data_IF_159588642631
#
_entry.id   IF_159588642631
#
_cell.length_a   1.000
_cell.length_b   1.000
_cell.length_c   1.000
_cell.angle_alpha   90.00
_cell.angle_beta   90.00
_cell.angle_gamma   90.00
#
_symmetry.space_group_name_H-M   'P 1'
#
loop_
_entity.id
_entity.type
_entity.pdbx_description
1 polymer ?
#
# COMPACT_ATOMS: atom_id res chain seq x y z
N UNK A 1 -51.12 -36.65 -3.34
CA UNK A 1 -51.09 -35.26 -4.15
C UNK A 1 -50.27 -34.50 -2.66
N UNK A 2 -49.10 -35.17 -2.68
CA UNK A 2 -48.00 -34.44 -1.32
C UNK A 2 -47.60 -32.55 -1.81
N UNK A 3 -48.44 -32.24 -0.45
CA UNK A 3 -47.85 -30.94 -0.22
C UNK A 3 -45.99 -31.10 -0.06
N UNK A 4 -45.38 -30.45 -0.86
CA UNK A 4 -44.27 -30.60 -0.70
C UNK A 4 -44.46 -29.05 0.60
N UNK A 5 -43.73 -29.35 1.80
CA UNK A 5 -43.04 -28.08 2.60
C UNK A 5 -42.13 -27.59 2.29
N UNK A 6 -42.52 -26.37 2.13
CA UNK A 6 -41.48 -25.62 2.32
C UNK A 6 -40.86 -25.16 3.52
N UNK A 7 -39.43 -25.70 3.90
CA UNK A 7 -38.79 -25.19 5.06
C UNK A 7 -38.79 -23.82 5.19
N UNK A 8 -39.68 -23.24 5.96
CA UNK A 8 -39.22 -21.66 6.31
C UNK A 8 -37.58 -21.76 6.29
N UNK A 9 -37.22 -20.85 5.47
CA UNK A 9 -36.08 -20.37 5.87
C UNK A 9 -35.77 -19.35 7.44
N UNK A 10 -35.12 -20.08 8.65
CA UNK A 10 -35.15 -20.21 10.18
C UNK A 10 -33.86 -19.38 10.02
N UNK A 11 -34.08 -18.14 10.66
CA UNK A 11 -33.47 -16.82 10.72
C UNK A 11 -32.36 -17.44 12.53
N UNK A 12 -30.92 -17.14 12.27
CA UNK A 12 -30.24 -17.29 13.20
C UNK A 12 -31.06 -17.44 15.06
N UNK A 13 -30.79 -17.89 16.16
CA UNK A 13 -30.97 -17.86 17.01
C UNK A 13 -30.32 -16.59 17.77
N UNK A 14 -30.87 -15.24 18.14
CA UNK A 14 -30.07 -13.98 18.91
C UNK A 14 -30.24 -14.74 20.24
N UNK A 15 -29.10 -14.39 20.93
CA UNK A 15 -28.74 -14.65 21.90
C UNK A 15 -27.86 -13.36 22.86
N UNK A 16 -27.05 -12.35 22.25
CA UNK A 16 -26.79 -11.47 22.89
C UNK A 16 -27.48 -10.24 23.02
N UNK A 17 -27.56 -10.23 24.13
CA UNK A 17 -28.69 -9.03 24.80
C UNK A 17 -28.38 -7.54 24.58
N UNK A 18 -26.88 -7.61 25.07
CA UNK A 18 -26.26 -6.49 25.18
C UNK A 18 -25.23 -5.99 23.75
N UNK A 19 -25.49 -7.13 22.75
CA UNK A 19 -24.52 -6.27 21.58
C UNK A 19 -26.01 -6.08 20.43
N UNK A 20 -26.28 -4.74 20.43
CA UNK A 20 -27.33 -4.39 19.42
C UNK A 20 -26.58 -4.08 17.84
N UNK A 21 -27.05 -4.28 16.48
CA UNK A 21 -27.09 -3.86 15.42
C UNK A 21 -28.36 -3.32 14.27
N UNK A 22 -28.04 -2.16 14.15
CA UNK A 22 -29.13 -1.42 13.94
C UNK A 22 -28.71 -0.60 12.75
N UNK A 23 -29.57 0.07 11.71
CA UNK A 23 -29.17 0.63 10.40
C UNK A 23 -29.61 1.98 10.86
N UNK A 24 -28.82 2.96 10.82
CA UNK A 24 -28.82 4.32 10.74
C UNK A 24 -28.66 5.19 9.48
N UNK A 25 -29.21 5.68 8.84
CA UNK A 25 -29.19 6.50 7.40
C UNK A 25 -28.36 5.61 6.66
N UNK A 26 -26.83 5.66 5.98
CA UNK A 26 -26.43 4.62 5.07
C UNK A 26 -25.25 3.95 5.78
N UNK A 27 -25.31 3.65 7.37
CA UNK A 27 -24.11 2.97 7.91
C UNK A 27 -25.30 2.12 8.66
N UNK A 28 -24.39 0.52 8.71
CA UNK A 28 -24.62 -0.29 9.46
C UNK A 28 -24.14 -0.37 10.57
N UNK A 29 -24.68 -0.27 11.94
CA UNK A 29 -23.75 0.13 13.01
C UNK A 29 -23.84 -1.33 14.20
N UNK A 30 -23.26 -1.56 14.63
CA UNK A 30 -22.33 -2.93 15.44
C UNK A 30 -21.67 -3.17 16.38
N UNK A 31 -22.08 -4.19 17.34
CA UNK A 31 -21.16 -3.79 18.30
C UNK A 31 -19.87 -5.23 18.31
N UNK A 32 -19.05 -4.61 18.29
CA UNK A 32 -17.41 -5.66 18.54
C UNK A 32 -16.74 -5.38 19.50
N UNK A 33 -16.05 -6.71 20.03
CA UNK A 33 -15.45 -6.48 21.14
C UNK A 33 -15.55 -5.29 22.64
N UNK A 34 -16.63 -4.86 22.58
CA UNK A 34 -16.93 -3.21 23.35
C UNK A 34 -16.90 -1.84 22.67
N UNK A 35 -16.72 -2.22 21.58
CA UNK A 35 -16.79 -1.08 20.72
C UNK A 35 -17.62 -1.71 19.73
N UNK A 36 -18.24 0.76 19.69
CA UNK A 36 -19.23 0.62 18.25
C UNK A 36 -18.51 0.48 17.29
N UNK A 37 -18.84 0.02 16.01
CA UNK A 37 -18.37 -0.60 14.92
C UNK A 37 -19.32 -0.16 13.90
N UNK A 38 -19.19 0.74 12.54
CA UNK A 38 -19.72 1.05 11.39
C UNK A 38 -19.69 0.08 10.08
N UNK A 39 -20.62 -0.35 9.30
CA UNK A 39 -20.40 -0.23 7.86
C UNK A 39 -21.12 0.35 7.07
N UNK A 40 -19.94 1.15 6.25
CA UNK A 40 -20.33 2.22 5.03
C UNK A 40 -21.32 1.54 3.90
N UNK A 41 -22.22 1.91 4.35
CA UNK A 41 -23.41 1.39 2.79
C UNK A 41 -23.61 1.45 1.64
N UNK A 42 -22.99 2.69 1.49
CA UNK A 42 -22.66 3.04 0.16
C UNK A 42 -21.56 2.86 -0.70
N UNK A 43 -20.22 2.10 0.72
CA UNK A 43 -19.08 1.93 -0.11
C UNK A 43 -18.89 0.05 0.16
N UNK A 44 -20.03 -0.57 0.24
CA UNK A 44 -19.78 -1.62 -0.04
C UNK A 44 -19.53 -2.41 -1.46
N UNK A 45 -18.13 -3.22 -1.12
CA UNK A 45 -17.91 -3.69 -2.10
C UNK A 45 -18.17 -5.20 -2.41
N UNK A 46 -18.23 -6.21 -1.00
CA UNK A 46 -18.71 -7.77 -1.31
C UNK A 46 -19.47 -7.82 0.23
N UNK A 47 -20.26 -9.35 0.09
CA UNK A 47 -20.71 -9.74 1.54
C UNK A 47 -20.29 -11.33 1.57
N UNK A 48 -20.29 -11.76 2.56
CA UNK A 48 -20.29 -13.55 2.60
C UNK A 48 -20.56 -13.66 4.14
N UNK A 49 -21.16 -15.11 3.83
CA UNK A 49 -21.56 -15.50 5.52
C UNK A 49 -20.44 -16.54 5.84
N UNK A 50 -19.95 -16.38 6.89
CA UNK A 50 -18.77 -17.32 7.27
C UNK A 50 -19.35 -17.88 8.40
N UNK A 51 -18.71 -19.35 9.00
CA UNK A 51 -18.54 -19.63 10.05
C UNK A 51 -17.42 -19.74 10.70
N UNK A 52 -17.09 -19.03 11.71
CA UNK A 52 -15.57 -19.08 12.51
C UNK A 52 -15.67 -19.85 13.47
N UNK A 53 -15.14 -20.52 13.78
CA UNK A 53 -15.18 -21.49 15.52
C UNK A 53 -17.03 -22.06 14.92
N UNK A 54 -17.83 -22.15 16.04
CA UNK A 54 -19.07 -22.06 16.20
C UNK A 54 -20.17 -21.02 15.83
N UNK A 55 -19.24 -19.77 15.62
CA UNK A 55 -20.09 -18.40 15.31
C UNK A 55 -20.40 -18.23 14.14
N UNK A 56 -21.77 -18.04 13.35
CA UNK A 56 -21.74 -17.23 12.80
C UNK A 56 -22.00 -15.90 11.98
N UNK A 57 -21.42 -15.15 11.00
CA UNK A 57 -20.87 -14.01 11.31
C UNK A 57 -21.62 -13.71 9.52
N UNK A 58 -22.14 -12.42 9.34
CA UNK A 58 -22.21 -11.84 8.08
C UNK A 58 -20.81 -11.26 8.22
N UNK A 59 -20.07 -11.54 7.04
CA UNK A 59 -18.98 -10.46 6.70
C UNK A 59 -18.78 -9.80 5.53
N UNK A 60 -18.74 -8.38 5.67
CA UNK A 60 -19.05 -7.11 4.87
C UNK A 60 -17.88 -6.77 4.70
N UNK A 61 -17.23 -6.26 3.34
CA UNK A 61 -16.31 -5.40 3.10
C UNK A 61 -16.59 -3.96 2.61
N UNK A 62 -16.73 -2.63 2.94
CA UNK A 62 -16.34 -1.35 2.78
C UNK A 62 -15.03 -0.60 2.61
N UNK A 63 -13.65 -1.54 2.43
CA UNK A 63 -12.60 -1.17 2.35
C UNK A 63 -12.19 -1.45 3.71
N UNK A 64 -13.03 -1.92 5.24
CA UNK A 64 -12.41 -2.58 5.95
C UNK A 64 -13.20 -3.94 6.19
N UNK A 65 -12.29 -4.83 7.16
CA UNK A 65 -12.83 -6.04 7.07
C UNK A 65 -14.01 -5.97 8.40
N UNK A 66 -15.21 -6.22 8.43
CA UNK A 66 -16.33 -6.34 9.09
C UNK A 66 -16.73 -7.56 9.63
N UNK A 67 -17.04 -8.27 10.80
CA UNK A 67 -17.51 -9.36 10.81
C UNK A 67 -18.74 -9.31 12.25
N UNK A 68 -19.95 -9.15 11.50
CA UNK A 68 -21.57 -8.93 12.29
C UNK A 68 -21.70 -10.17 12.33
N UNK A 69 -21.76 -10.77 13.99
CA UNK A 69 -21.91 -11.73 14.74
C UNK A 69 -23.87 -12.38 14.58
N UNK A 70 -24.20 -13.02 13.75
CA UNK A 70 -25.62 -13.38 13.30
C UNK A 70 -26.20 -13.85 15.10
N UNK A 71 -25.79 -13.67 16.00
CA UNK A 71 -26.27 -13.54 17.47
C UNK A 71 -26.65 -12.36 17.98
N UNK A 72 -25.92 -11.33 17.48
CA UNK A 72 -26.34 -10.06 18.27
C UNK A 72 -27.96 -9.54 17.80
N UNK A 73 -28.38 -8.83 18.89
CA UNK A 73 -30.08 -8.43 18.76
C UNK A 73 -30.03 -7.42 17.69
N UNK A 74 -31.40 -7.90 17.06
CA UNK A 74 -31.87 -6.67 16.38
C UNK A 74 -30.96 -7.30 14.33
N UNK A 75 -30.52 -8.65 14.46
CA UNK A 75 -29.68 -8.87 13.36
C UNK A 75 -30.40 -9.72 12.89
N UNK A 76 -31.95 -10.36 12.60
CA UNK A 76 -32.56 -10.39 11.43
C UNK A 76 -33.48 -9.78 11.00
N UNK A 77 -33.20 -7.87 11.44
CA UNK A 77 -34.24 -7.17 11.06
C UNK A 77 -32.91 -6.20 9.83
N UNK A 78 -32.23 -6.28 10.56
CA UNK A 78 -30.86 -5.53 9.74
C UNK A 78 -30.77 -6.50 8.61
N UNK A 79 -30.23 -7.78 8.35
CA UNK A 79 -30.35 -8.88 7.42
C UNK A 79 -31.47 -8.66 6.64
N UNK A 80 -33.16 -8.62 6.85
CA UNK A 80 -33.83 -8.56 5.95
C UNK A 80 -33.75 -7.24 5.12
N UNK A 81 -33.46 -5.84 6.06
CA UNK A 81 -33.16 -4.98 5.02
C UNK A 81 -31.85 -4.79 4.04
N UNK A 82 -30.67 -5.19 4.64
CA UNK A 82 -29.87 -4.95 3.47
C UNK A 82 -29.99 -6.00 2.61
N UNK A 83 -30.38 -7.47 2.99
CA UNK A 83 -30.84 -8.37 1.84
C UNK A 83 -31.58 -7.91 0.69
N UNK A 84 -32.70 -6.88 1.05
CA UNK A 84 -33.49 -6.46 -0.09
C UNK A 84 -32.87 -5.40 -0.77
N UNK A 85 -32.36 -4.46 0.05
CA UNK A 85 -31.20 -3.39 -0.83
C UNK A 85 -30.43 -4.06 -1.64
N UNK A 86 -29.37 -4.85 -1.11
CA UNK A 86 -28.38 -5.35 -2.22
C UNK A 86 -28.71 -6.45 -2.84
N UNK A 87 -29.70 -7.15 -2.77
CA UNK A 87 -30.43 -8.46 -3.36
C UNK A 87 -29.49 -9.62 -2.91
N UNK A 88 -29.34 -9.75 -1.83
CA UNK A 88 -27.99 -11.32 -1.15
C UNK A 88 -28.97 -12.12 -1.49
N UNK A 89 -27.78 -13.39 -1.62
CA UNK A 89 -28.10 -14.73 -2.21
C UNK A 89 -28.80 -15.13 -0.60
N UNK A 90 -29.78 -15.26 -0.18
CA UNK A 90 -30.56 -15.37 1.16
C UNK A 90 -30.61 -17.36 0.59
N UNK A 91 -30.37 -17.67 -0.47
CA UNK A 91 -30.61 -19.25 -0.22
C UNK A 91 -29.38 -19.38 0.27
N UNK A 92 -28.09 -19.20 0.38
CA UNK A 92 -26.71 -19.41 0.25
C UNK A 92 -26.56 -18.91 1.76
N UNK A 93 -26.78 -17.83 2.02
CA UNK A 93 -26.99 -17.19 3.72
C UNK A 93 -27.81 -18.12 4.80
N UNK A 94 -29.30 -18.62 4.45
CA UNK A 94 -29.42 -19.41 5.32
C UNK A 94 -29.05 -21.08 5.39
N UNK A 95 -28.59 -21.49 4.19
CA UNK A 95 -27.95 -22.61 4.15
C UNK A 95 -26.96 -22.72 4.46
N UNK A 96 -25.87 -21.42 4.58
CA UNK A 96 -24.66 -21.45 5.96
C UNK A 96 -24.30 -21.42 7.30
N UNK A 97 -25.71 -20.68 7.52
CA UNK A 97 -25.94 -20.24 8.95
C UNK A 97 -26.29 -21.08 9.65
N UNK A 98 -26.98 -22.58 9.17
CA UNK A 98 -27.20 -23.80 9.86
C UNK A 98 -26.51 -24.95 10.03
N UNK A 99 -25.04 -24.45 9.45
CA UNK A 99 -24.23 -25.44 9.45
C UNK A 99 -23.56 -25.84 10.62
N UNK A 100 -22.82 -26.63 11.04
CA UNK A 100 -21.84 -27.16 12.13
C UNK A 100 -20.37 -26.82 11.80
N UNK A 101 -19.82 -26.30 10.83
CA UNK A 101 -18.35 -26.41 10.00
C UNK A 101 -17.92 -24.80 9.88
N UNK A 102 -17.28 -24.63 9.57
CA UNK A 102 -16.34 -23.46 9.10
C UNK A 102 -16.52 -23.74 7.39
N UNK A 103 -17.19 -22.52 7.32
CA UNK A 103 -17.52 -22.43 5.67
C UNK A 103 -17.40 -20.89 5.54
N UNK A 104 -17.19 -20.60 4.35
CA UNK A 104 -17.19 -18.75 3.83
C UNK A 104 -17.81 -19.20 2.06
N UNK A 105 -18.95 -18.20 2.22
CA UNK A 105 -19.40 -18.21 0.75
C UNK A 105 -20.23 -17.11 0.55
N UNK A 106 -20.01 -16.03 -0.39
CA UNK A 106 -20.29 -15.42 -1.26
C UNK A 106 -21.68 -14.61 -1.14
N UNK A 107 -22.24 -13.95 -0.64
CA UNK A 107 -23.76 -13.58 -0.70
C UNK A 107 -24.25 -12.65 -1.33
N UNK A 108 -23.10 -11.84 -1.81
CA UNK A 108 -23.41 -10.99 -2.32
C UNK A 108 -21.82 -10.14 -3.14
N UNK A 109 -21.74 -10.06 -4.13
CA UNK A 109 -20.82 -8.71 -4.63
C UNK A 109 -21.32 -7.52 -5.86
N UNK A 110 -20.32 -6.43 -5.60
CA UNK A 110 -21.31 -5.55 -6.31
C UNK A 110 -20.58 -5.37 -7.80
N UNK A 111 -21.74 -5.41 -8.76
CA UNK A 111 -21.38 -5.50 -10.40
C UNK A 111 -20.30 -4.02 -10.49
N UNK A 112 -19.75 -3.93 -11.42
CA UNK A 112 -18.93 -2.85 -11.69
C UNK A 112 -19.26 -2.51 -13.30
N UNK A 113 -19.17 -1.70 -13.78
CA UNK A 113 -19.56 -1.67 -15.37
C UNK A 113 -17.68 -1.81 -15.54
N UNK A 114 -17.71 -2.49 -17.17
CA UNK A 114 -16.35 -2.75 -17.69
C UNK A 114 -15.73 -1.62 -17.77
N UNK A 115 -14.14 -1.26 -17.30
CA UNK A 115 -13.91 -0.07 -17.53
C UNK A 115 -11.88 -0.26 -17.74
N UNK A 116 -11.89 -1.50 -19.11
CA UNK A 116 -11.10 -1.36 -20.02
C UNK A 116 -10.97 -1.65 -21.15
N UNK A 117 -10.39 -1.47 -22.19
CA UNK A 117 -10.74 -2.27 -23.84
C UNK A 117 -9.38 -2.67 -24.05
N UNK A 118 -9.14 -3.20 -25.31
CA UNK A 118 -8.30 -3.64 -25.46
C UNK A 118 -7.87 -3.28 -26.92
N UNK A 119 -6.48 -3.27 -28.26
CA UNK A 119 -6.39 -2.88 -28.88
C UNK A 119 -5.68 -3.61 -29.55
N UNK A 120 -6.26 -4.64 -30.54
CA UNK A 120 -5.80 -5.20 -31.20
C UNK A 120 -4.18 -5.23 -32.11
N UNK A 121 -4.39 -3.77 -32.87
CA UNK A 121 -3.02 -3.25 -33.78
C UNK A 121 -2.62 -2.07 -32.94
N UNK A 122 -1.89 -2.18 -32.12
CA UNK A 122 -0.82 -1.08 -31.31
C UNK A 122 0.55 -1.83 -31.63
N UNK A 123 1.16 -0.16 -32.66
CA UNK A 123 2.46 -0.33 -32.48
C UNK A 123 3.69 0.58 -32.00
N UNK A 124 2.46 1.07 -30.76
CA UNK A 124 3.17 2.74 -30.01
C UNK A 124 4.13 1.66 -28.78
N UNK A 125 4.85 1.89 -28.35
CA UNK A 125 6.16 1.73 -27.87
C UNK A 125 5.50 2.18 -25.88
N UNK A 126 5.73 1.02 -25.57
CA UNK A 126 5.24 0.69 -24.10
C UNK A 126 6.26 1.31 -22.94
N UNK A 127 7.51 1.71 -23.60
CA UNK A 127 8.61 1.92 -22.58
C UNK A 127 8.24 3.91 -22.48
N UNK A 128 7.70 4.36 -23.49
CA UNK A 128 8.13 5.82 -23.13
C UNK A 128 7.02 6.85 -21.99
N UNK A 129 5.74 6.24 -22.16
CA UNK A 129 4.78 6.81 -21.40
C UNK A 129 3.27 5.84 -22.18
N UNK A 130 2.07 6.88 -21.59
CA UNK A 130 0.80 6.72 -22.14
C UNK A 130 0.11 7.65 -22.44
N UNK A 131 -0.94 7.46 -23.23
CA UNK A 131 -1.25 8.49 -23.72
C UNK A 131 -2.99 9.11 -22.76
N UNK A 132 -3.23 9.89 -22.49
CA UNK A 132 -4.23 10.19 -21.33
C UNK A 132 -5.39 10.50 -22.58
N UNK A 133 -6.46 10.47 -23.03
CA UNK A 133 -7.52 10.38 -24.34
C UNK A 133 -8.42 11.48 -23.96
N UNK A 134 -7.86 13.00 -23.45
CA UNK A 134 -8.07 13.97 -23.51
C UNK A 134 -8.33 14.48 -24.86
N UNK A 135 -9.46 15.77 -25.47
CA UNK A 135 -9.41 16.81 -26.66
C UNK A 135 -8.30 17.71 -26.56
N UNK A 136 -7.20 17.78 -27.29
CA UNK A 136 -6.31 16.84 -27.80
C UNK A 136 -6.21 15.92 -27.01
N UNK A 137 -5.47 14.72 -27.39
CA UNK A 137 -4.72 13.69 -26.75
C UNK A 137 -3.58 13.65 -25.53
N UNK A 138 -3.16 14.08 -24.82
CA UNK A 138 -1.83 14.59 -24.05
C UNK A 138 -0.94 13.01 -23.77
N UNK A 139 0.18 12.68 -24.60
CA UNK A 139 1.13 12.17 -24.00
C UNK A 139 1.79 12.39 -23.02
N UNK A 140 1.98 11.55 -21.90
CA UNK A 140 2.39 11.55 -20.66
C UNK A 140 3.66 10.56 -20.33
N UNK A 141 5.11 10.86 -20.54
CA UNK A 141 6.27 10.42 -19.69
C UNK A 141 6.24 9.86 -18.74
N UNK A 142 6.85 8.53 -18.68
CA UNK A 142 6.96 7.52 -17.25
C UNK A 142 8.04 8.80 -16.73
N UNK A 143 8.92 9.70 -17.38
CA UNK A 143 9.89 10.14 -16.42
C UNK A 143 9.27 11.66 -16.38
N UNK A 144 7.91 11.99 -16.00
CA UNK A 144 6.99 13.31 -15.54
C UNK A 144 6.45 12.64 -14.15
N UNK A 145 7.36 13.85 -13.37
CA UNK A 145 7.34 14.42 -12.16
C UNK A 145 5.75 14.24 -11.34
N UNK A 146 5.69 14.30 -9.95
CA UNK A 146 4.50 14.61 -9.32
C UNK A 146 4.22 15.92 -9.57
N UNK A 147 5.19 16.94 -9.18
CA UNK A 147 5.21 18.30 -9.64
C UNK A 147 4.84 18.55 -11.16
N UNK A 148 4.98 18.02 -12.18
CA UNK A 148 4.66 18.33 -13.34
C UNK A 148 3.37 17.58 -13.80
N UNK A 149 2.87 16.97 -13.12
CA UNK A 149 1.75 15.70 -13.42
C UNK A 149 0.75 16.62 -12.57
N UNK A 150 0.94 17.08 -12.06
CA UNK A 150 -0.21 18.66 -10.99
C UNK A 150 -0.70 19.90 -12.22
N UNK A 151 0.50 20.03 -13.36
CA UNK A 151 0.62 20.80 -14.18
C UNK A 151 -0.46 20.45 -15.26
N UNK A 152 -1.05 19.51 -15.21
CA UNK A 152 -1.15 18.62 -16.66
C UNK A 152 -2.55 18.85 -16.51
N UNK A 153 -3.46 19.50 -15.33
CA UNK A 153 -4.79 19.50 -15.34
C UNK A 153 -6.16 18.27 -15.70
N UNK A 154 -5.10 17.14 -15.92
CA UNK A 154 -6.15 16.02 -16.47
C UNK A 154 -6.45 14.92 -15.10
N UNK A 155 -6.58 15.64 -14.05
CA UNK A 155 -6.92 14.15 -12.85
C UNK A 155 -6.99 15.73 -11.40
N UNK A 156 -7.42 14.89 -10.47
CA UNK A 156 -7.77 15.26 -9.21
C UNK A 156 -6.84 14.59 -8.14
N UNK A 157 -6.95 15.22 -6.81
CA UNK A 157 -6.62 14.25 -5.99
C UNK A 157 -7.28 14.37 -4.70
N UNK A 158 -7.53 12.88 -4.19
CA UNK A 158 -8.33 12.92 -3.46
C UNK A 158 -7.63 11.93 -1.85
N UNK A 159 -8.66 11.77 -0.71
CA UNK A 159 -7.97 10.83 0.09
C UNK A 159 -9.05 9.47 0.47
N UNK A 160 -8.47 8.74 0.64
CA UNK A 160 -9.19 7.21 0.53
C UNK A 160 -9.30 7.06 1.91
N UNK A 161 -10.04 6.32 2.44
CA UNK A 161 -10.62 5.25 3.83
C UNK A 161 -9.55 4.90 4.26
N UNK A 162 -8.44 5.32 4.42
CA UNK A 162 -6.71 4.39 4.50
C UNK A 162 -5.94 6.25 5.14
N UNK A 163 -6.57 7.35 4.86
CA UNK A 163 -5.95 8.48 5.03
C UNK A 163 -4.59 8.46 3.99
N UNK A 164 -4.84 8.19 3.18
CA UNK A 164 -3.93 8.04 1.85
C UNK A 164 -4.12 9.13 0.82
N UNK A 165 -3.47 9.75 0.57
CA UNK A 165 -3.67 11.05 -0.52
C UNK A 165 -3.44 10.30 -2.29
N UNK A 166 -4.41 9.87 -3.08
CA UNK A 166 -4.15 9.27 -4.00
C UNK A 166 -4.15 10.82 -5.27
N UNK A 167 -3.57 10.49 -6.46
CA UNK A 167 -4.32 11.64 -7.73
C UNK A 167 -5.28 10.38 -8.65
N UNK A 168 -6.27 10.93 -9.35
CA UNK A 168 -7.07 10.18 -10.36
C UNK A 168 -6.55 10.80 -11.31
N UNK A 169 -6.40 9.95 -12.48
CA UNK A 169 -7.19 10.65 -13.90
C UNK A 169 -7.76 10.69 -14.45
N UNK A 170 -8.86 11.92 -14.76
CA UNK A 170 -10.30 11.75 -15.37
C UNK A 170 -11.00 11.57 -16.66
N UNK A 171 -9.23 11.13 -17.39
CA UNK A 171 -9.60 10.46 -18.46
C UNK A 171 -9.30 8.98 -18.74
N UNK A 172 -9.89 8.30 -19.91
CA UNK A 172 -9.60 7.29 -20.19
C UNK A 172 -8.16 7.00 -20.56
N UNK A 173 -7.24 6.45 -20.00
CA UNK A 173 -5.82 6.20 -20.51
C UNK A 173 -5.37 5.20 -21.35
N UNK A 174 -4.75 5.57 -22.02
CA UNK A 174 -4.18 4.24 -23.24
C UNK A 174 -3.26 4.09 -22.89
N UNK A 175 -2.70 2.97 -22.50
CA UNK A 175 -1.32 2.19 -22.12
C UNK A 175 -0.97 0.92 -23.07
N UNK A 176 -0.32 1.67 -24.15
CA UNK A 176 -0.20 0.37 -25.07
C UNK A 176 -0.86 0.07 -25.62
N UNK A 177 -1.81 -1.41 -26.20
CA UNK A 177 -2.49 -1.85 -26.66
C UNK A 177 -3.81 -1.61 -25.76
N UNK A 178 -3.70 -1.48 -24.53
CA UNK A 178 -5.12 -1.66 -23.46
C UNK A 178 -5.32 0.41 -23.10
N UNK A 179 -6.81 0.08 -23.48
CA UNK A 179 -6.99 1.67 -22.97
C UNK A 179 -8.06 1.10 -21.66
N UNK A 180 -7.49 2.11 -20.21
CA UNK A 180 -8.21 1.70 -18.60
C UNK A 180 -9.30 3.11 -18.37
N UNK A 181 -9.79 3.10 -17.74
CA UNK A 181 -10.68 4.20 -16.78
C UNK A 181 -10.03 4.14 -15.55
N UNK A 182 -9.89 5.45 -15.08
CA UNK A 182 -9.50 5.56 -13.75
C UNK A 182 -8.12 5.15 -13.30
N UNK A 183 -6.82 5.09 -14.10
CA UNK A 183 -5.71 4.73 -13.64
C UNK A 183 -5.30 5.61 -13.13
N UNK A 184 -4.49 5.71 -11.66
CA UNK A 184 -4.56 6.31 -10.44
C UNK A 184 -2.91 5.60 -9.46
N UNK A 185 -2.15 6.97 -9.15
CA UNK A 185 -1.26 6.78 -7.99
C UNK A 185 -1.28 7.40 -6.64
N UNK A 186 -0.42 6.97 -5.97
CA UNK A 186 -0.38 7.73 -4.81
C UNK A 186 0.57 8.61 -4.79
N UNK A 187 -0.03 10.16 -4.06
CA UNK A 187 0.08 11.19 -3.95
C UNK A 187 0.44 11.56 -2.50
N UNK A 188 1.61 10.44 -1.80
CA UNK A 188 2.21 10.54 -0.92
C UNK A 188 3.60 12.02 -0.70
N UNK A 189 3.52 13.10 0.09
CA UNK A 189 4.32 14.18 0.12
C UNK A 189 5.49 13.67 0.73
N UNK A 190 6.76 14.02 0.41
CA UNK A 190 8.35 13.79 0.63
C UNK A 190 9.00 13.94 -0.65
N UNK A 191 8.92 13.69 -1.78
CA UNK A 191 9.47 14.50 -2.94
C UNK A 191 8.76 14.44 -4.05
N UNK A 192 8.86 15.95 -4.13
CA UNK A 192 7.71 16.27 -5.41
C UNK A 192 8.70 15.78 -7.25
N UNK A 193 9.63 16.26 -7.37
CA UNK A 193 10.55 16.46 -7.85
C UNK A 193 11.04 15.59 -9.01
N UNK A 194 10.64 13.98 -8.37
CA UNK A 194 11.40 12.66 -9.22
C UNK A 194 9.94 12.32 -10.21
N UNK A 195 9.98 11.10 -11.17
CA UNK A 195 9.21 10.60 -11.61
C UNK A 195 7.60 10.19 -11.05
N UNK A 196 6.76 9.95 -11.39
CA UNK A 196 5.88 8.97 -10.39
C UNK A 196 6.02 7.30 -10.54
N UNK A 197 6.17 6.77 -9.36
CA UNK A 197 7.26 5.57 -9.43
C UNK A 197 5.95 4.68 -9.45
N UNK A 198 4.82 4.82 -9.46
CA UNK A 198 3.70 3.53 -9.10
C UNK A 198 2.32 3.56 -9.95
N UNK A 199 1.72 2.84 -10.77
CA UNK A 199 0.30 4.06 -10.86
C UNK A 199 -0.56 2.33 -10.81
N UNK A 200 -1.54 2.18 -10.85
CA UNK A 200 -2.90 1.06 -10.43
C UNK A 200 -4.19 1.38 -10.99
N UNK A 201 -4.94 0.38 -11.22
CA UNK A 201 -6.14 0.63 -11.28
C UNK A 201 -6.88 -1.01 -11.04
N UNK A 202 -8.29 -1.02 -10.51
CA UNK A 202 -8.78 -2.28 -10.68
C UNK A 202 -9.05 -2.43 -11.86
N UNK A 203 -9.39 -3.56 -12.27
CA UNK A 203 -9.92 -3.88 -13.74
C UNK A 203 -10.84 -4.76 -13.92
N UNK A 204 -12.26 -4.20 -14.10
CA UNK A 204 -13.55 -5.12 -14.38
C UNK A 204 -13.95 -5.25 -15.89
N UNK A 205 -14.08 -6.92 -15.67
CA UNK A 205 -14.97 -7.34 -17.59
C UNK A 205 -15.95 -6.85 -16.96
N UNK A 206 -16.96 -7.11 -18.23
CA UNK A 206 -18.39 -7.39 -18.20
C UNK A 206 -18.89 -8.33 -17.32
N UNK A 207 -18.72 -9.40 -17.01
CA UNK A 207 -18.73 -10.02 -16.12
C UNK A 207 -18.48 -9.95 -14.51
N UNK A 208 -17.34 -8.97 -14.26
CA UNK A 208 -16.49 -9.21 -12.82
C UNK A 208 -16.17 -10.76 -12.62
N UNK A 209 -15.16 -10.93 -13.29
CA UNK A 209 -14.74 -12.69 -13.25
C UNK A 209 -13.09 -12.41 -13.31
N UNK A 210 -12.48 -13.27 -13.68
CA UNK A 210 -10.79 -13.34 -14.25
C UNK A 210 -10.51 -13.63 -15.39
N UNK A 211 -11.78 -12.84 -16.33
CA UNK A 211 -11.89 -12.81 -17.72
C UNK A 211 -10.88 -11.54 -18.16
N UNK A 212 -10.63 -10.26 -17.49
CA UNK A 212 -9.88 -9.27 -17.25
C UNK A 212 -8.18 -9.75 -17.35
N UNK A 213 -8.11 -10.61 -16.49
CA UNK A 213 -6.93 -11.05 -16.21
C UNK A 213 -5.85 -11.99 -17.55
N UNK A 214 -7.29 -13.11 -17.69
CA UNK A 214 -6.71 -13.82 -18.69
C UNK A 214 -6.74 -13.37 -20.52
N UNK A 215 -7.88 -12.18 -20.50
CA UNK A 215 -7.91 -11.38 -21.91
C UNK A 215 -6.19 -10.51 -21.72
N UNK A 216 -6.12 -9.51 -20.85
CA UNK A 216 -5.06 -9.04 -20.65
C UNK A 216 -3.19 -9.72 -20.86
N UNK A 217 -3.41 -10.64 -19.92
CA UNK A 217 -2.00 -11.79 -19.95
C UNK A 217 -1.98 -12.09 -21.09
N UNK A 218 -2.92 -12.36 -21.89
CA UNK A 218 -3.07 -13.53 -23.63
C UNK A 218 -2.58 -11.92 -24.53
N UNK A 219 -2.92 -11.32 -23.80
CA UNK A 219 -2.43 -9.78 -24.97
C UNK A 219 -1.14 -9.37 -24.84
N UNK A 220 -0.65 -9.41 -23.62
CA UNK A 220 0.71 -8.96 -23.14
C UNK A 220 1.64 -10.34 -23.73
N UNK A 221 1.69 -11.57 -23.35
CA UNK A 221 2.03 -12.16 -23.74
C UNK A 221 2.75 -12.44 -25.26
N UNK A 222 1.62 -11.96 -26.16
CA UNK A 222 2.44 -12.40 -27.35
C UNK A 222 2.52 -10.49 -27.88
N UNK A 223 2.50 -9.55 -27.15
CA UNK A 223 2.93 -8.51 -27.38
C UNK A 223 4.43 -7.71 -27.03
N UNK A 224 4.85 -8.33 -25.82
CA UNK A 224 5.76 -7.76 -24.84
C UNK A 224 6.81 -9.20 -24.32
N UNK A 225 8.12 -9.11 -25.37
CA UNK A 225 8.92 -10.01 -25.43
C UNK A 225 9.28 -10.56 -24.04
N UNK A 226 8.87 -11.72 -23.27
CA UNK A 226 9.43 -12.18 -22.31
C UNK A 226 9.59 -13.68 -21.78
N UNK A 227 10.83 -13.93 -21.47
CA UNK A 227 10.75 -15.42 -20.64
C UNK A 227 9.65 -16.21 -19.59
N UNK A 228 8.76 -17.23 -20.44
CA UNK A 228 7.65 -17.55 -20.10
C UNK A 228 7.78 -18.10 -18.49
N UNK A 229 9.39 -18.28 -18.11
CA UNK A 229 9.63 -18.88 -16.56
C UNK A 229 9.45 -17.44 -15.60
N UNK A 230 10.27 -16.47 -16.14
CA UNK A 230 9.73 -15.60 -15.69
C UNK A 230 8.65 -14.43 -14.94
N UNK A 231 7.68 -15.03 -15.57
CA UNK A 231 6.40 -14.14 -15.87
C UNK A 231 5.45 -14.08 -14.46
N UNK A 232 5.74 -15.10 -14.40
CA UNK A 232 5.21 -14.82 -12.69
C UNK A 232 4.81 -16.37 -12.13
N UNK A 233 3.13 -16.52 -11.64
CA UNK A 233 2.80 -17.60 -11.13
C UNK A 233 0.93 -17.70 -10.91
N UNK A 234 0.63 -18.98 -11.62
CA UNK A 234 -0.84 -19.41 -11.85
C UNK A 234 -1.08 -20.21 -10.83
N UNK A 235 -1.63 -19.78 -9.75
CA UNK A 235 -1.95 -20.50 -8.25
C UNK A 235 -3.73 -20.38 -8.68
N UNK A 236 -3.93 -21.71 -7.28
CA UNK A 236 -5.86 -22.14 -7.71
C UNK A 236 -6.38 -20.61 -6.63
N UNK A 237 -5.83 -20.33 -5.78
CA UNK A 237 -5.92 -18.92 -5.08
C UNK A 237 -5.42 -17.74 -5.69
N UNK A 238 -4.57 -17.85 -6.30
CA UNK A 238 -4.58 -16.38 -6.62
C UNK A 238 -3.48 -16.85 -8.35
N UNK A 239 -3.26 -15.58 -9.34
CA UNK A 239 -3.10 -15.34 -10.52
C UNK A 239 -2.23 -14.31 -10.77
N UNK A 240 -0.94 -13.99 -11.39
CA UNK A 240 0.35 -13.43 -11.18
C UNK A 240 1.00 -12.81 -12.29
N UNK A 241 0.93 -12.46 -13.29
CA UNK A 241 2.41 -12.20 -14.14
C UNK A 241 2.37 -10.80 -14.21
N UNK A 242 4.10 -10.70 -14.59
CA UNK A 242 4.71 -9.06 -14.87
C UNK A 242 5.36 -9.04 -15.94
N UNK A 243 5.45 -8.22 -16.26
CA UNK A 243 6.17 -7.75 -17.71
C UNK A 243 7.39 -6.49 -17.24
N UNK A 244 8.84 -7.07 -17.65
CA UNK A 244 9.95 -5.63 -17.84
C UNK A 244 10.03 -4.85 -19.23
N UNK A 245 9.48 -3.89 -19.20
CA UNK A 245 9.67 -2.58 -20.48
C UNK A 245 10.67 -1.85 -20.28
N UNK A 246 11.82 -2.09 -19.61
CA UNK A 246 13.09 -1.54 -19.85
C UNK A 246 12.97 -0.89 -18.40
N UNK A 247 12.89 -1.01 -17.10
CA UNK A 247 12.41 -0.81 -15.92
C UNK A 247 11.46 0.09 -15.42
N UNK A 248 10.08 0.02 -16.73
CA UNK A 248 8.77 0.22 -16.10
C UNK A 248 8.23 -1.57 -16.40
N UNK A 249 7.82 -2.06 -15.01
CA UNK A 249 6.90 -2.70 -14.97
C UNK A 249 5.47 -3.07 -14.83
N UNK A 250 5.13 -3.70 -15.88
CA UNK A 250 3.76 -3.87 -15.91
C UNK A 250 3.30 -5.35 -14.87
N UNK A 251 2.01 -4.98 -14.23
CA UNK A 251 1.87 -6.63 -13.57
C UNK A 251 0.28 -6.38 -13.46
N UNK A 252 0.19 -7.98 -13.44
CA UNK A 252 -1.80 -7.84 -13.56
C UNK A 252 -1.66 -9.17 -12.42
N UNK A 253 -2.83 -9.02 -11.32
CA UNK A 253 -3.38 -10.04 -10.61
C UNK A 253 -4.45 -10.29 -10.13
N UNK A 254 -4.86 -11.11 -10.30
CA UNK A 254 -6.47 -11.85 -9.99
C UNK A 254 -6.27 -12.67 -8.64
N UNK A 255 -7.05 -12.37 -7.98
CA UNK A 255 -7.07 -13.09 -6.83
C UNK A 255 -8.69 -14.07 -6.53
N UNK A 256 -9.07 -15.03 -6.23
CA UNK A 256 -9.81 -15.76 -6.45
C UNK A 256 -10.38 -16.39 -5.16
N UNK A 257 -11.71 -16.57 -4.71
CA UNK A 257 -12.07 -17.04 -3.43
C UNK A 257 -11.19 -17.88 -2.90
N UNK A 258 -10.84 -18.26 -1.82
CA UNK A 258 -10.23 -19.32 -1.08
C UNK A 258 -10.44 -19.40 0.77
N UNK A 259 -10.02 -19.99 1.13
CA UNK A 259 -9.87 -19.84 2.35
C UNK A 259 -9.57 -18.51 3.07
N UNK A 260 -8.44 -18.16 2.62
CA UNK A 260 -7.91 -17.02 3.21
C UNK A 260 -8.06 -15.53 2.25
N UNK A 261 -8.71 -15.39 1.35
CA UNK A 261 -8.78 -14.18 0.66
C UNK A 261 -10.09 -14.47 -0.19
N UNK A 262 -10.62 -13.29 -0.82
CA UNK A 262 -12.35 -12.89 -1.01
C UNK A 262 -11.34 -12.48 -2.36
N UNK A 263 -12.64 -12.38 -3.59
CA UNK A 263 -12.97 -12.33 -4.78
C UNK A 263 -13.81 -11.03 -4.88
N UNK A 264 -12.81 -10.04 -4.97
CA UNK A 264 -13.65 -8.65 -5.45
C UNK A 264 -14.44 -8.12 -6.62
N UNK A 265 -14.23 -9.72 -8.04
CA UNK A 265 -14.20 -9.61 -9.40
C UNK A 265 -13.46 -8.69 -9.88
N UNK A 266 -12.17 -8.72 -9.64
CA UNK A 266 -11.46 -7.40 -10.40
C UNK A 266 -9.90 -8.45 -10.43
N UNK A 267 -9.29 -7.32 -11.97
CA UNK A 267 -8.28 -7.81 -11.79
C UNK A 267 -6.71 -6.81 -11.36
N UNK A 268 -5.88 -6.37 -10.27
CA UNK A 268 -4.94 -5.38 -9.74
C UNK A 268 -4.68 -5.36 -11.33
N UNK A 269 -4.11 -4.39 -11.35
CA UNK A 269 -3.29 -3.75 -12.14
C UNK A 269 -2.11 -2.65 -11.65
N UNK A 270 -1.18 -3.04 -11.93
CA UNK A 270 0.26 -2.17 -11.23
C UNK A 270 0.84 -2.00 -12.60
N UNK A 271 1.28 -0.50 -12.39
CA UNK A 271 2.60 -0.21 -13.16
C UNK A 271 3.76 0.17 -12.60
N UNK A 272 5.01 -0.25 -12.30
CA UNK A 272 5.76 0.40 -11.23
C UNK A 272 7.02 0.64 -12.09
N UNK A 273 7.80 2.19 -12.27
CA UNK A 273 8.71 2.72 -12.42
C UNK A 273 9.72 2.74 -11.97
N UNK A 274 10.70 1.45 -12.03
CA UNK A 274 11.71 0.99 -11.37
C UNK A 274 13.29 1.83 -12.19
N UNK A 275 13.17 2.43 -12.78
CA UNK A 275 13.78 3.53 -13.76
C UNK A 275 14.86 3.95 -12.24
N UNK A 276 16.32 4.58 -12.74
CA UNK A 276 17.15 4.90 -11.74
C UNK A 276 17.09 6.60 -12.37
N UNK A 277 16.49 7.29 -11.03
CA UNK A 277 16.62 8.83 -10.90
C UNK A 277 17.86 9.47 -10.38
N UNK A 278 18.94 9.10 -9.57
CA UNK A 278 20.13 9.11 -8.94
C UNK A 278 20.62 10.59 -9.39
N UNK A 279 20.28 10.55 -10.94
CA UNK A 279 21.16 12.22 -10.99
C UNK A 279 20.05 12.88 -10.06
N UNK A 280 19.07 13.22 -9.65
CA UNK A 280 18.65 14.17 -8.98
C UNK A 280 18.93 14.38 -7.63
N UNK A 281 20.14 13.87 -7.02
CA UNK A 281 20.85 13.81 -6.17
C UNK A 281 22.16 14.85 -6.40
N UNK A 282 22.67 14.88 -7.19
CA UNK A 282 23.45 15.73 -7.88
C UNK A 282 23.21 16.91 -7.66
N UNK A 283 22.16 17.35 -7.82
CA UNK A 283 21.43 19.19 -7.61
C UNK A 283 21.37 19.43 -5.95
N UNK A 284 21.73 18.38 -5.01
CA UNK A 284 21.49 18.25 -4.07
C UNK A 284 22.35 18.21 -2.92
N UNK A 285 23.56 18.17 -3.82
CA UNK A 285 24.98 17.65 -2.92
C UNK A 285 25.55 19.10 -2.21
N UNK A 286 25.47 19.09 -0.86
CA UNK A 286 26.63 19.45 0.40
C UNK A 286 27.82 20.16 -0.18
N UNK A 287 28.00 21.53 0.25
CA UNK A 287 29.25 21.21 0.29
C UNK A 287 29.95 21.74 1.50
N UNK A 288 30.96 20.50 1.66
CA UNK A 288 31.26 19.97 2.61
C UNK A 288 32.98 19.36 2.49
N UNK A 289 33.59 20.61 3.45
CA UNK A 289 35.61 20.38 3.39
C UNK A 289 35.76 20.31 5.31
N UNK A 290 37.07 20.19 5.09
CA UNK A 290 37.43 19.82 6.60
C UNK A 290 37.74 21.06 7.43
N UNK A 291 37.34 22.33 6.93
CA UNK A 291 36.75 23.77 7.95
C UNK A 291 35.76 23.56 8.11
N UNK A 292 34.23 23.04 7.33
CA UNK A 292 33.09 23.25 7.58
C UNK A 292 32.38 21.80 8.29
N UNK A 293 32.87 21.46 8.87
CA UNK A 293 32.39 19.65 9.36
C UNK A 293 33.29 18.96 10.12
N UNK A 294 32.59 18.54 11.23
CA UNK A 294 33.14 17.31 11.95
C UNK A 294 32.22 16.22 11.94
N UNK A 295 33.26 15.52 12.09
CA UNK A 295 33.02 13.88 11.24
C UNK A 295 33.25 12.69 12.70
N UNK A 296 32.64 12.01 12.70
CA UNK A 296 32.50 10.87 13.92
C UNK A 296 31.85 9.41 12.90
N UNK A 297 33.66 8.65 12.78
CA UNK A 297 32.98 6.96 12.09
C UNK A 297 32.76 6.06 13.16
N UNK A 298 31.43 5.65 12.47
CA UNK A 298 31.01 4.42 13.40
C UNK A 298 31.85 3.55 13.00
N UNK A 299 31.61 2.77 13.86
CA UNK A 299 32.89 0.89 14.05
C UNK A 299 32.17 0.25 13.70
N UNK A 300 30.80 0.41 13.60
CA UNK A 300 29.64 -0.97 12.98
C UNK A 300 29.32 -0.91 11.83
N UNK A 301 29.36 -1.62 10.84
CA UNK A 301 28.19 -1.18 9.66
C UNK A 301 26.77 -1.52 9.82
N UNK A 302 26.11 -0.05 9.54
CA UNK A 302 24.70 0.10 9.16
C UNK A 302 24.61 0.11 8.22
N UNK A 303 22.98 -0.58 7.55
CA UNK A 303 22.55 0.17 6.27
C UNK A 303 21.47 1.30 6.38
N UNK A 304 21.41 2.31 5.49
CA UNK A 304 20.57 3.39 5.54
C UNK A 304 19.26 2.79 4.67
N UNK A 305 17.90 3.34 5.93
CA UNK A 305 16.86 3.03 5.89
C UNK A 305 16.23 4.01 4.61
N UNK A 306 16.16 5.68 4.49
CA UNK A 306 15.54 6.14 3.74
C UNK A 306 15.89 6.35 1.64
N UNK A 307 15.03 5.98 1.39
CA UNK A 307 14.96 5.37 0.05
C UNK A 307 14.85 6.98 -0.65
N UNK A 308 15.91 7.12 -1.68
CA UNK A 308 16.39 8.64 -1.99
C UNK A 308 14.79 8.94 -2.93
N UNK A 309 13.60 8.45 -3.35
CA UNK A 309 12.68 8.29 -4.20
C UNK A 309 11.89 8.76 -3.37
N UNK A 310 11.71 8.53 -2.36
CA UNK A 310 10.51 8.67 -0.79
C UNK A 310 10.70 10.57 -0.52
N UNK A 311 11.98 10.43 -0.32
CA UNK A 311 12.47 11.85 0.95
C UNK A 311 13.55 12.36 0.59
N UNK A 312 12.82 13.90 0.54
CA UNK A 312 13.64 14.87 -0.08
C UNK A 312 14.78 15.09 0.96
N UNK A 313 15.18 14.81 2.19
CA UNK A 313 16.13 15.17 2.84
C UNK A 313 17.45 13.80 2.37
N UNK A 314 17.03 12.86 1.72
CA UNK A 314 18.11 12.23 1.16
C UNK A 314 18.61 12.60 -0.25
N UNK A 315 20.31 13.05 0.17
CA UNK A 315 20.90 13.84 -0.73
C UNK A 315 22.35 12.31 -0.96
N UNK A 316 22.73 13.57 -2.26
CA UNK A 316 24.34 12.53 -2.64
C UNK A 316 25.28 13.09 -1.23
N UNK A 317 26.09 11.98 -1.17
CA UNK A 317 27.04 12.05 0.14
C UNK A 317 28.51 12.79 -0.21
N UNK A 318 28.60 13.94 0.45
CA UNK A 318 29.78 15.00 -0.54
C UNK A 318 31.26 13.93 -0.48
N UNK A 319 31.71 14.33 -1.45
CA UNK A 319 33.34 14.25 -1.63
C UNK A 319 33.98 13.80 -0.39
N UNK A 320 34.56 14.92 0.37
CA UNK A 320 35.01 14.80 1.16
C UNK A 320 34.39 13.93 2.54
N UNK A 321 33.34 13.74 2.33
CA UNK A 321 32.50 12.53 3.72
C UNK A 321 32.82 11.17 3.48
N UNK A 322 32.65 11.09 1.94
CA UNK A 322 33.20 9.91 0.96
C UNK A 322 34.28 9.26 1.73
N UNK A 323 35.57 10.41 1.17
CA UNK A 323 37.10 10.20 1.73
C UNK A 323 37.46 9.38 3.17
N UNK A 324 36.78 10.90 4.01
CA UNK A 324 36.55 10.36 5.49
C UNK A 324 35.93 9.32 5.70
N UNK A 325 34.84 8.68 5.30
CA UNK A 325 34.25 7.33 5.68
C UNK A 325 35.13 6.24 5.05
N UNK A 326 35.67 6.19 4.32
CA UNK A 326 36.46 4.87 3.97
C UNK A 326 35.73 3.76 4.12
N UNK A 327 34.79 3.58 3.24
CA UNK A 327 33.85 2.64 3.04
C UNK A 327 33.20 2.34 4.68
N UNK A 328 33.15 3.18 5.56
CA UNK A 328 31.77 3.01 7.08
C UNK A 328 30.96 3.58 7.38
N UNK A 329 30.43 3.61 7.80
CA UNK A 329 29.27 4.43 8.14
C UNK A 329 29.73 5.94 8.93
N UNK A 330 29.37 7.01 8.59
CA UNK A 330 29.42 8.36 9.28
C UNK A 330 28.43 9.05 9.51
N UNK A 331 28.98 9.40 10.92
CA UNK A 331 27.94 10.82 11.50
C UNK A 331 28.69 12.19 11.23
N UNK A 332 28.14 13.35 10.42
CA UNK A 332 28.67 14.22 10.39
C UNK A 332 27.37 15.87 10.48
N UNK A 333 28.74 16.83 10.89
CA UNK A 333 27.80 18.18 10.94
C UNK A 333 28.70 18.81 10.49
N UNK A 334 27.51 19.66 9.19
CA UNK A 334 27.30 21.07 8.75
C UNK A 334 27.93 22.03 9.43
N UNK A 335 28.91 22.74 9.60
CA UNK A 335 28.75 23.86 10.70
C UNK A 335 28.41 24.92 10.21
N UNK A 336 28.91 25.19 8.71
CA UNK A 336 27.82 26.17 8.13
C UNK A 336 26.61 26.37 8.02
N UNK A 337 25.86 25.22 7.77
CA UNK A 337 24.09 25.64 7.93
C UNK A 337 23.59 24.79 8.55
N UNK A 338 24.13 24.78 9.76
CA UNK A 338 23.86 23.80 10.45
C UNK A 338 23.04 22.47 10.76
N UNK A 339 23.21 21.64 9.85
CA UNK A 339 22.58 20.58 9.58
C UNK A 339 23.54 19.40 9.72
N UNK A 340 22.87 17.98 10.37
CA UNK A 340 23.40 16.56 10.65
C UNK A 340 23.27 16.17 8.89
N UNK A 341 24.02 15.24 9.06
CA UNK A 341 24.21 14.08 8.34
C UNK A 341 24.64 12.37 8.49
N UNK A 342 23.94 11.65 8.35
CA UNK A 342 24.51 10.02 7.64
C UNK A 342 24.63 9.27 6.79
N UNK A 343 25.85 8.68 6.48
CA UNK A 343 25.82 7.93 5.44
C UNK A 343 26.25 6.64 6.13
N UNK A 344 25.91 5.46 4.65
CA UNK A 344 26.92 4.34 4.73
C UNK A 344 27.19 4.23 3.21
N UNK A 345 27.48 5.32 2.22
CA UNK A 345 28.11 5.06 1.16
C UNK A 345 28.31 6.50 0.17
N UNK A 346 27.10 5.95 -1.01
CA UNK A 346 27.11 7.33 -1.61
C UNK A 346 25.87 8.08 -1.61
N UNK A 347 24.94 7.54 -0.40
CA UNK A 347 23.89 8.62 -0.55
C UNK A 347 23.98 8.99 1.15
N UNK A 348 23.11 10.08 1.45
CA UNK A 348 23.45 10.43 2.85
C UNK A 348 21.91 11.11 2.91
N UNK A 349 21.54 10.64 4.35
CA UNK A 349 20.58 11.69 4.81
C UNK A 349 21.11 12.95 5.62
N UNK A 350 20.30 14.28 5.23
CA UNK A 350 20.65 15.30 5.86
C UNK A 350 19.41 16.15 6.80
N UNK A 351 19.45 16.49 7.74
CA UNK A 351 18.10 17.27 8.26
C UNK A 351 19.02 18.78 9.22
N UNK A 352 17.89 19.38 8.65
CA UNK A 352 18.86 20.31 10.06
C UNK A 352 18.43 20.39 11.31
N UNK A 353 19.67 20.89 11.65
CA UNK A 353 19.55 20.08 13.59
C UNK A 353 18.74 21.25 14.02
N UNK A 354 18.28 21.98 14.14
CA UNK A 354 16.87 23.15 14.67
C UNK A 354 15.87 21.96 14.42
N UNK A 355 15.46 21.55 13.37
CA UNK A 355 14.31 20.67 13.62
C UNK A 355 14.51 18.72 13.99
N UNK A 356 15.35 18.94 14.91
CA UNK A 356 15.45 17.30 15.67
C UNK A 356 15.18 17.83 16.83
N UNK A 357 14.44 16.83 17.57
CA UNK A 357 14.27 17.01 18.93
C UNK A 357 15.43 16.68 19.93
N UNK A 358 15.44 14.97 18.66
CA UNK A 358 16.31 14.00 19.78
C UNK A 358 16.61 12.74 18.95
N UNK A 359 18.38 12.56 19.11
CA UNK A 359 18.39 10.72 17.93
C UNK A 359 17.66 10.22 18.98
N UNK A 360 17.08 9.03 18.57
CA UNK A 360 17.00 7.89 19.69
C UNK A 360 17.49 6.28 19.30
N UNK A 361 18.08 5.39 19.70
CA UNK A 361 18.00 4.51 19.58
C UNK A 361 17.70 3.53 19.68
N UNK A 362 16.30 2.08 19.14
CA UNK A 362 15.56 1.49 19.66
C UNK A 362 16.64 0.01 19.68
N UNK A 363 16.34 -0.74 20.54
CA UNK A 363 16.76 -1.98 20.82
C UNK A 363 15.26 -2.75 20.14
N UNK A 364 15.37 -3.96 18.95
CA UNK A 364 14.03 -4.40 18.68
C UNK A 364 13.93 -5.98 18.81
N UNK A 365 13.26 -6.49 19.59
CA UNK A 365 13.47 -7.75 20.07
C UNK A 365 12.31 -8.92 19.23
N UNK A 366 12.43 -9.51 18.19
CA UNK A 366 11.35 -10.31 17.44
C UNK A 366 11.28 -11.52 18.71
N UNK A 367 9.80 -11.63 17.90
CA UNK A 367 9.57 -13.60 18.90
C UNK A 367 10.57 -14.48 18.33
N UNK A 368 11.24 -14.45 16.96
CA UNK A 368 12.22 -15.02 16.61
C UNK A 368 13.40 -14.61 15.94
N UNK A 369 14.70 -14.81 16.25
CA UNK A 369 16.13 -14.42 16.02
C UNK A 369 16.83 -13.52 16.93
N UNK A 370 17.99 -13.31 17.02
CA UNK A 370 18.77 -12.36 17.33
C UNK A 370 18.48 -11.01 17.60
N UNK A 371 17.36 -9.92 17.10
CA UNK A 371 17.14 -8.79 17.38
C UNK A 371 17.87 -8.10 16.89
N UNK A 372 17.39 -6.52 16.64
CA UNK A 372 18.18 -5.63 15.80
C UNK A 372 18.54 -4.23 16.56
N UNK A 373 18.84 -3.40 16.48
CA UNK A 373 18.95 -1.68 16.68
C UNK A 373 18.49 -1.02 15.40
N UNK A 374 17.19 -0.27 15.40
CA UNK A 374 17.27 0.89 14.97
C UNK A 374 17.51 2.27 15.66
N UNK A 375 18.45 2.98 14.98
CA UNK A 375 18.82 4.51 15.11
C UNK A 375 17.90 5.55 14.03
N UNK A 376 17.69 6.74 14.73
CA UNK A 376 16.52 7.25 14.05
C UNK A 376 16.66 9.33 14.90
N UNK A 377 15.82 9.88 13.97
CA UNK A 377 15.60 10.94 14.79
C UNK A 377 14.19 10.88 15.00
N UNK A 378 13.82 12.03 16.10
CA UNK A 378 12.42 12.50 16.28
C UNK A 378 12.52 14.01 16.47
N UNK A 379 11.92 14.56 15.32
CA UNK A 379 11.92 15.78 15.00
C UNK A 379 10.76 16.44 16.09
N UNK A 380 10.89 18.06 15.76
CA UNK A 380 10.13 18.58 16.49
C UNK A 380 8.87 18.97 16.83
N UNK A 381 8.39 18.26 15.40
CA UNK A 381 6.62 17.99 15.00
C UNK A 381 6.01 17.00 15.64
N UNK A 382 7.32 16.07 16.26
CA UNK A 382 6.79 14.69 16.90
C UNK A 382 6.89 13.42 15.52
N UNK A 383 7.63 13.69 14.41
CA UNK A 383 7.69 12.63 13.34
C UNK A 383 8.72 11.78 13.70
N UNK A 384 8.88 10.08 14.13
CA UNK A 384 9.95 9.41 14.05
C UNK A 384 10.69 9.06 12.53
N UNK A 385 11.56 9.46 12.02
CA UNK A 385 12.33 8.87 10.87
C UNK A 385 13.38 8.16 11.11
N UNK A 386 13.42 6.97 10.80
CA UNK A 386 14.47 6.15 10.93
C UNK A 386 15.72 5.99 10.01
N UNK A 387 17.02 5.83 10.35
CA UNK A 387 17.84 6.50 9.69
C UNK A 387 18.85 4.61 9.08
N UNK A 388 19.03 4.36 10.53
CA UNK A 388 20.15 2.60 10.25
C UNK A 388 19.11 1.44 10.92
N UNK A 389 19.83 0.76 10.49
CA UNK A 389 19.83 -0.62 11.15
C UNK A 389 20.61 -1.63 11.54
N UNK A 390 21.07 -2.19 12.38
CA UNK A 390 22.29 -2.22 12.79
C UNK A 390 22.18 -3.87 13.59
N UNK A 391 23.31 -4.15 14.25
CA UNK A 391 23.24 -5.50 15.35
C UNK A 391 22.83 -4.95 16.91
N UNK A 392 22.06 -5.34 17.55
CA UNK A 392 21.70 -5.06 18.81
C UNK A 392 22.82 -4.52 19.95
N UNK A 393 22.92 -3.51 20.54
CA UNK A 393 23.96 -2.65 21.24
C UNK A 393 25.11 -2.11 20.31
N UNK A 394 24.83 -2.33 19.16
CA UNK A 394 26.59 -2.20 17.78
C UNK A 394 27.08 -0.17 18.09
N UNK A 395 26.10 0.32 18.81
CA UNK A 395 26.41 2.02 19.15
C UNK A 395 26.42 2.26 19.97
N UNK A 396 26.29 1.68 21.29
CA UNK A 396 26.28 2.11 22.75
C UNK A 396 27.72 2.61 23.32
N UNK A 397 28.86 2.29 22.24
CA UNK A 397 30.10 2.62 22.25
C UNK A 397 30.13 4.48 21.93
N UNK A 398 29.45 4.46 20.51
CA UNK A 398 29.21 5.89 20.19
C UNK A 398 28.39 6.59 20.14
N UNK A 399 27.28 6.38 21.47
CA UNK A 399 26.65 7.32 21.59
C UNK A 399 27.34 8.66 22.41
N UNK A 400 27.92 9.05 23.10
CA UNK A 400 28.65 9.85 23.74
C UNK A 400 28.98 11.28 21.92
N UNK A 401 29.66 10.50 20.81
CA UNK A 401 30.08 10.95 20.20
C UNK A 401 28.99 11.58 19.44
N UNK A 402 27.94 10.66 19.04
CA UNK A 402 26.67 10.77 18.51
C UNK A 402 26.29 11.99 19.21
N UNK A 403 26.11 12.22 20.23
CA UNK A 403 25.59 13.60 21.07
C UNK A 403 26.35 15.00 21.00
N UNK A 404 27.60 14.51 21.04
CA UNK A 404 28.78 15.51 20.67
C UNK A 404 28.71 15.90 19.46
N UNK A 405 28.44 15.37 18.43
CA UNK A 405 28.41 15.81 16.69
C UNK A 405 27.32 16.30 16.38
N UNK A 406 26.38 15.72 17.28
CA UNK A 406 24.60 15.81 16.38
C UNK A 406 24.42 17.23 16.99
N UNK A 407 24.84 17.76 18.51
CA UNK A 407 24.34 18.78 19.69
C UNK A 407 23.13 18.06 19.96
N UNK A 408 22.39 17.18 19.62
CA UNK A 408 21.09 16.08 20.36
C UNK A 408 21.48 15.15 21.03
N UNK A 409 20.07 14.90 22.33
CA UNK A 409 20.00 13.94 23.35
C UNK A 409 20.18 12.33 22.67
N UNK A 410 20.78 11.85 22.59
CA UNK A 410 20.64 10.73 22.67
C UNK A 410 19.63 9.65 23.19
N UNK A 411 18.39 9.40 22.92
CA UNK A 411 17.42 8.50 24.10
C UNK A 411 17.40 6.54 23.60
N UNK A 412 17.38 6.29 24.73
CA UNK A 412 17.11 4.70 24.53
C UNK A 412 16.04 4.20 25.14
N UNK A 413 15.33 4.24 24.46
CA UNK A 413 13.43 3.30 25.12
C UNK A 413 13.85 2.40 25.94
N UNK A 414 12.92 1.48 26.40
CA UNK A 414 12.78 0.10 26.33
C UNK A 414 12.96 -0.12 25.48
N UNK A 415 13.35 -1.87 25.52
CA UNK A 415 13.65 -2.67 23.88
C UNK A 415 12.20 -2.70 23.59
N UNK A 416 12.04 -2.82 22.73
CA UNK A 416 10.46 -2.89 21.87
C UNK A 416 10.22 -4.25 21.51
N UNK A 417 8.98 -5.32 22.14
CA UNK A 417 9.15 -6.60 21.51
C UNK A 417 8.50 -6.51 20.16
N UNK A 418 8.38 -6.95 19.48
CA UNK A 418 8.20 -7.20 17.69
C UNK A 418 7.61 -8.63 17.44
N UNK A 419 6.40 -9.07 18.72
CA UNK A 419 5.61 -10.49 18.98
C UNK A 419 5.07 -10.80 18.00
#
# INVERSE_FOLDING_TARGET
MFGLFSKKKQSPKEIKKEQQVYIENDFLIYNDHGYEESVDLKKLKYAYVQILGDTPYLFMFDYKQRYISTNQKGFSEVYSEISRLFEFNDETFFKVVNQDKEIKECVFKKHFEQNYGLLENFDGDYRKGFEVLYNPPIFVSWDTTYEEFKKLNIGHTYIDEFESTYFRIDYPVRIGSMTVERLEFYYEFGRENIAVQSYFASLYNENNTDKSYCELRDLWMKSIPVKIEEVGFEREDQKYVSFDMDSVYLSICYTYDSEFSYDDGSTSLMIDNRRDYSNILDKTKPVINASNSEIHVLKSRFSLIPDYRKYEFVKRTPDYILEMANKNNVLWKDLQNNNIGFTDGLQSVVFSIDEVECIYIQNVLPAKGGGYLELGIKTISGESIGIYYGELGSLEKDIEKIETVSEKKVIIPEPYYNC
#
